data_IF_175505838737
#
_entry.id   IF_175505838737
#
_cell.length_a   1.000
_cell.length_b   1.000
_cell.length_c   1.000
_cell.angle_alpha   90.00
_cell.angle_beta   90.00
_cell.angle_gamma   90.00
#
_symmetry.space_group_name_H-M   'P 1'
#
loop_
_entity.id
_entity.type
_entity.pdbx_description
1 polymer ?
#
# COMPACT_ATOMS: atom_id res chain seq x y z
N UNK A 1 -4.87 -16.80 2.49
CA UNK A 1 -4.66 -15.53 3.11
C UNK A 1 -4.09 -14.74 2.23
N UNK A 2 -4.04 -13.39 2.55
CA UNK A 2 -3.89 -12.49 1.61
C UNK A 2 -2.74 -11.24 2.58
N UNK A 3 -1.38 -11.04 1.75
CA UNK A 3 -0.41 -10.18 2.19
C UNK A 3 -1.52 -9.00 1.74
N UNK A 4 -1.49 -8.10 2.85
CA UNK A 4 -1.38 -6.35 2.54
C UNK A 4 -0.93 -5.71 3.53
N UNK A 5 -1.45 -4.82 2.93
CA UNK A 5 -0.62 -3.04 3.82
C UNK A 5 -0.80 -3.12 5.58
N UNK A 6 0.08 -2.84 5.93
CA UNK A 6 -0.54 -2.56 7.96
C UNK A 6 -1.62 -2.17 8.03
N UNK A 7 -1.95 -2.54 8.95
CA UNK A 7 -3.55 -2.13 9.43
C UNK A 7 -3.19 -0.44 9.95
N UNK A 8 -2.10 -0.06 10.50
CA UNK A 8 -1.36 1.35 11.01
C UNK A 8 -1.27 2.12 10.12
N UNK A 9 -0.90 1.59 8.13
CA UNK A 9 -1.18 2.31 7.67
C UNK A 9 -2.54 2.81 7.00
N UNK A 10 -3.53 2.00 6.99
CA UNK A 10 -4.82 2.51 6.72
C UNK A 10 -5.41 3.35 7.83
N UNK A 11 -5.27 3.14 9.01
CA UNK A 11 -6.01 3.92 9.78
C UNK A 11 -5.31 5.64 9.99
N UNK A 12 -3.52 5.87 9.90
CA UNK A 12 -3.43 6.76 9.56
C UNK A 12 -3.32 7.22 8.31
N UNK A 13 -3.93 6.84 7.34
CA UNK A 13 -4.40 7.60 6.19
C UNK A 13 -5.96 8.15 6.85
N UNK A 14 -7.00 7.03 6.84
CA UNK A 14 -8.36 7.28 7.40
C UNK A 14 -8.53 8.38 8.77
N UNK A 15 -7.25 9.32 9.68
CA UNK A 15 -7.60 9.63 10.63
C UNK A 15 -7.05 11.05 9.51
N UNK A 16 -6.00 10.83 8.62
CA UNK A 16 -5.38 12.47 8.01
C UNK A 16 -6.97 12.55 7.04
N UNK A 17 -7.51 12.26 6.59
CA UNK A 17 -8.84 11.60 5.64
C UNK A 17 -9.98 12.62 6.30
N UNK A 18 -9.77 12.06 7.67
CA UNK A 18 -11.12 13.24 8.65
C UNK A 18 -10.79 14.55 9.14
N UNK A 19 -9.51 14.18 9.57
CA UNK A 19 -8.54 15.89 9.63
C UNK A 19 -9.12 16.53 8.68
N UNK A 20 -8.57 16.92 7.33
CA UNK A 20 -8.95 17.41 6.28
C UNK A 20 -10.18 17.62 6.14
N UNK A 21 -11.08 16.49 6.03
CA UNK A 21 -12.79 17.10 6.29
C UNK A 21 -12.84 18.17 7.00
N UNK A 22 -12.49 17.65 8.14
CA UNK A 22 -13.41 18.86 9.89
C UNK A 22 -12.61 19.82 9.58
N UNK A 23 -11.30 20.04 8.95
CA UNK A 23 -10.68 21.21 8.51
C UNK A 23 -11.37 22.51 7.69
N UNK A 24 -11.70 21.25 6.68
CA UNK A 24 -12.41 21.77 5.44
C UNK A 24 -13.38 22.94 5.60
N UNK A 25 -14.17 22.23 6.45
CA UNK A 25 -15.55 22.32 6.98
C UNK A 25 -15.65 23.69 7.86
N UNK A 26 -14.52 23.53 8.75
CA UNK A 26 -14.11 25.10 9.63
C UNK A 26 -13.84 26.19 9.17
N UNK A 27 -12.80 25.64 8.17
CA UNK A 27 -12.36 26.72 7.68
C UNK A 27 -13.28 27.35 6.65
N UNK A 28 -14.11 26.73 5.69
CA UNK A 28 -15.54 27.00 4.96
C UNK A 28 -16.66 27.76 6.37
N UNK A 29 -16.45 27.51 6.90
CA UNK A 29 -17.75 28.40 7.99
C UNK A 29 -16.74 29.45 8.16
N UNK A 30 -15.68 29.70 8.87
CA UNK A 30 -14.71 30.88 9.04
C UNK A 30 -15.06 31.68 7.84
N UNK A 31 -14.63 31.46 6.73
CA UNK A 31 -14.40 32.03 5.70
C UNK A 31 -15.85 32.78 5.32
N UNK A 32 -17.02 31.81 5.28
CA UNK A 32 -17.79 32.61 4.93
C UNK A 32 -18.58 33.38 6.19
N UNK A 33 -18.12 33.60 7.15
CA UNK A 33 -18.62 34.41 7.77
C UNK A 33 -18.04 35.38 8.04
N UNK A 34 -17.21 35.78 6.86
CA UNK A 34 -16.09 37.07 6.85
C UNK A 34 -14.36 37.15 7.40
N UNK A 35 -14.33 36.03 8.19
CA UNK A 35 -12.85 35.93 8.78
C UNK A 35 -11.76 36.24 8.32
N UNK A 36 -10.84 37.14 8.41
CA UNK A 36 -10.41 37.85 7.91
C UNK A 36 -8.80 37.05 7.94
N UNK A 37 -8.96 35.98 9.20
CA UNK A 37 -7.68 35.26 9.62
C UNK A 37 -8.07 34.23 8.24
N UNK A 38 -9.37 33.73 7.63
CA UNK A 38 -9.05 32.39 6.95
C UNK A 38 -8.74 33.17 5.35
N UNK A 39 -7.89 32.30 4.47
CA UNK A 39 -7.90 32.88 3.27
C UNK A 39 -8.28 31.79 2.33
N UNK A 40 -8.10 31.99 1.30
CA UNK A 40 -9.14 30.50 -0.10
C UNK A 40 -7.72 29.65 0.24
N UNK A 41 -6.75 30.00 0.49
CA UNK A 41 -5.25 28.98 0.66
C UNK A 41 -5.46 27.85 1.79
N UNK A 42 -6.46 28.18 2.57
CA UNK A 42 -6.55 27.34 3.79
C UNK A 42 -7.53 26.25 3.45
N UNK A 43 -8.55 26.04 2.46
CA UNK A 43 -9.62 25.72 1.92
C UNK A 43 -9.00 24.72 0.67
N UNK A 44 -8.02 25.57 0.25
CA UNK A 44 -7.29 24.26 -0.63
C UNK A 44 -6.44 23.63 0.38
N UNK A 45 -5.55 23.60 0.85
CA UNK A 45 -4.57 23.04 1.98
C UNK A 45 -5.27 21.91 2.73
N UNK A 46 -6.51 22.12 3.19
CA UNK A 46 -7.15 20.94 3.95
C UNK A 46 -8.14 19.91 2.70
N UNK A 47 -8.01 20.81 1.59
CA UNK A 47 -8.78 19.89 0.63
C UNK A 47 -8.18 18.83 0.15
N UNK A 48 -6.44 19.16 -0.09
CA UNK A 48 -5.75 18.52 -0.66
C UNK A 48 -4.72 17.60 0.52
N UNK A 49 -4.96 17.76 1.66
CA UNK A 49 -4.78 17.11 2.45
C UNK A 49 -5.64 15.91 2.56
N UNK A 50 -6.83 15.98 2.83
CA UNK A 50 -7.80 15.20 2.64
C UNK A 50 -8.16 14.10 1.88
N UNK A 51 -7.70 14.79 0.67
CA UNK A 51 -7.67 14.15 -0.77
C UNK A 51 -6.44 12.61 -0.58
N UNK A 52 -5.26 13.22 -0.17
CA UNK A 52 -4.48 12.68 0.00
C UNK A 52 -4.59 11.36 0.73
N UNK A 53 -4.90 11.73 2.21
CA UNK A 53 -5.78 10.84 2.87
C UNK A 53 -6.78 9.76 2.63
N UNK A 54 -8.17 10.58 1.98
CA UNK A 54 -8.78 8.96 1.14
C UNK A 54 -7.92 8.36 0.15
N UNK A 55 -6.99 9.13 -0.64
CA UNK A 55 -6.20 8.19 -1.74
C UNK A 55 -5.71 7.28 -1.14
N UNK A 56 -4.81 7.32 -0.06
CA UNK A 56 -4.10 6.23 1.37
C UNK A 56 -4.97 5.58 1.24
N UNK A 57 -6.27 5.41 1.96
CA UNK A 57 -7.04 4.59 2.34
C UNK A 57 -7.74 3.45 1.20
N UNK A 58 -7.77 3.94 0.22
CA UNK A 58 -8.21 3.51 -1.12
C UNK A 58 -7.30 2.42 -1.30
N UNK A 59 -5.67 3.00 -2.07
CA UNK A 59 -4.50 2.46 -1.37
C UNK A 59 -4.45 1.12 -0.84
N UNK A 60 -4.38 1.30 0.37
CA UNK A 60 -4.21 0.55 1.71
C UNK A 60 -5.43 -0.76 1.61
N UNK A 61 -6.47 -0.14 0.95
CA UNK A 61 -7.78 -1.07 0.96
C UNK A 61 -7.55 -2.17 -0.09
N UNK A 62 -6.67 -1.71 -1.35
CA UNK A 62 -6.47 -2.11 -2.81
C UNK A 62 -5.72 -3.29 -2.44
N UNK A 63 -4.59 -2.42 -2.23
CA UNK A 63 -2.92 -3.46 -2.41
C UNK A 63 -3.13 -4.78 -2.03
N UNK A 64 -2.29 -5.57 -2.46
CA UNK A 64 -1.52 -6.66 -1.86
C UNK A 64 -1.79 -7.86 -2.76
N UNK A 65 -1.68 -9.30 -1.94
CA UNK A 65 -1.42 -10.13 -2.76
C UNK A 65 -1.79 -11.05 -1.89
N UNK A 66 -3.29 -11.89 -2.92
CA UNK A 66 -3.54 -12.75 -2.08
C UNK A 66 -3.23 -14.68 -2.48
N UNK A 67 -2.98 -15.29 -1.56
CA UNK A 67 -2.50 -16.38 -1.64
C UNK A 67 -3.39 -17.82 -1.81
N UNK A 68 -3.46 -18.14 -3.06
CA UNK A 68 -4.24 -19.68 -2.69
C UNK A 68 -2.97 -20.66 -2.61
N UNK A 69 -3.73 -21.93 -2.76
CA UNK A 69 -2.12 -23.08 -2.55
C UNK A 69 -1.58 -23.23 -3.43
N UNK A 70 -1.65 -22.73 -4.59
CA UNK A 70 -0.08 -22.78 -5.71
C UNK A 70 -0.32 -21.50 -6.45
N UNK A 71 -1.33 -20.40 -6.53
CA UNK A 71 -1.92 -18.87 -7.10
C UNK A 71 -1.68 -17.65 -6.35
N UNK A 72 -0.82 -16.61 -7.11
CA UNK A 72 -0.45 -15.28 -6.38
C UNK A 72 -1.56 -14.54 -7.34
N UNK A 73 -2.62 -13.95 -6.43
CA UNK A 73 -3.26 -12.96 -7.18
C UNK A 73 -2.72 -11.37 -6.96
N UNK A 74 -2.02 -10.36 -7.54
CA UNK A 74 -1.86 -9.58 -7.16
C UNK A 74 -2.13 -8.27 -7.71
N UNK A 75 -2.79 -7.49 -6.39
CA UNK A 75 -4.14 -6.02 -6.73
C UNK A 75 -3.17 -5.11 -6.10
N UNK A 76 -3.12 -4.18 -7.13
CA UNK A 76 -2.55 -2.51 -7.23
C UNK A 76 -3.68 -1.33 -7.74
N UNK A 77 -3.52 -0.38 -6.84
CA UNK A 77 -4.31 0.76 -7.21
C UNK A 77 -4.07 1.07 -8.90
N UNK A 78 -5.37 1.18 -9.76
CA UNK A 78 -5.04 1.91 -11.26
C UNK A 78 -4.94 0.94 -11.59
N UNK A 79 -4.68 -0.45 -11.40
CA UNK A 79 -3.99 -1.48 -12.51
C UNK A 79 -4.85 -2.91 -12.23
N UNK A 80 -5.05 -3.39 -13.62
CA UNK A 80 -5.62 -4.52 -13.33
C UNK A 80 -5.21 -5.83 -12.43
N UNK A 81 -5.88 -6.41 -11.95
CA UNK A 81 -5.70 -7.95 -11.21
C UNK A 81 -4.62 -9.00 -12.16
N UNK A 82 -3.58 -9.06 -11.37
CA UNK A 82 -2.49 -10.06 -12.37
C UNK A 82 -2.83 -11.73 -11.52
N UNK A 83 -2.97 -12.58 -11.77
CA UNK A 83 -3.10 -14.02 -11.42
C UNK A 83 -1.99 -14.27 -12.26
N UNK A 84 -1.11 -15.14 -11.39
CA UNK A 84 0.03 -16.09 -11.84
C UNK A 84 0.22 -17.36 -10.87
N UNK A 85 0.44 -18.86 -11.44
CA UNK A 85 1.29 -19.56 -10.22
C UNK A 85 2.53 -19.27 -9.45
N UNK A 86 2.84 -19.56 -8.53
CA UNK A 86 4.18 -19.99 -7.60
C UNK A 86 4.98 -19.84 -8.37
N UNK A 87 4.89 -20.99 -8.99
CA UNK A 87 5.89 -21.79 -10.03
C UNK A 87 6.69 -20.38 -11.15
N UNK A 88 5.30 -19.88 -11.16
CA UNK A 88 5.72 -18.30 -12.16
C UNK A 88 6.53 -17.43 -11.47
N UNK A 89 6.90 -17.59 -10.86
CA UNK A 89 8.07 -16.37 -9.82
C UNK A 89 9.43 -17.17 -10.03
N UNK A 90 11.01 -16.78 -10.80
CA UNK A 90 11.87 -16.94 -10.99
C UNK A 90 12.51 -16.56 -9.83
N UNK A 91 12.35 -15.61 -9.27
CA UNK A 91 13.31 -15.27 -7.74
C UNK A 91 12.56 -14.15 -6.89
N UNK A 92 13.61 -14.01 -5.87
CA UNK A 92 13.20 -13.32 -4.14
C UNK A 92 14.03 -12.36 -4.13
N UNK A 93 14.11 -11.50 -4.06
CA UNK A 93 15.16 -10.42 -3.22
C UNK A 93 14.81 -9.89 -2.31
N UNK A 94 15.59 -9.80 -1.08
CA UNK A 94 15.21 -9.51 0.06
C UNK A 94 16.52 -8.36 -0.20
N UNK A 95 15.80 -6.58 -0.08
CA UNK A 95 16.77 -6.28 0.07
C UNK A 95 17.17 -5.75 1.58
N UNK A 96 18.04 -4.01 1.71
CA UNK A 96 18.82 -3.83 2.91
C UNK A 96 17.96 -3.36 4.44
N UNK A 97 16.05 -3.48 3.26
CA UNK A 97 15.14 -2.69 4.26
C UNK A 97 14.37 -3.81 4.71
N UNK A 98 14.38 -5.58 4.55
CA UNK A 98 14.08 -6.16 4.38
C UNK A 98 13.07 -6.35 3.95
N UNK A 99 12.64 -5.20 2.78
CA UNK A 99 11.55 -5.62 2.25
C UNK A 99 11.34 -6.73 1.01
N UNK A 100 10.75 -7.60 0.88
CA UNK A 100 10.55 -8.48 -0.31
C UNK A 100 10.42 -8.10 -1.50
N UNK A 101 10.99 -8.60 -2.62
CA UNK A 101 10.85 -8.41 -4.34
C UNK A 101 10.87 -9.30 -4.95
N UNK A 102 9.48 -9.21 -5.73
CA UNK A 102 8.71 -10.32 -6.38
C UNK A 102 9.72 -10.33 -8.14
N UNK A 103 10.39 -11.52 -8.97
CA UNK A 103 10.58 -11.24 -9.83
C UNK A 103 9.99 -12.39 -10.87
N UNK A 104 9.59 -12.63 -12.21
CA UNK A 104 9.34 -13.32 -12.79
C UNK A 104 10.52 -14.11 -13.55
N UNK A 105 10.10 -15.38 -14.53
CA UNK A 105 10.93 -16.04 -15.03
C UNK A 105 11.99 -15.09 -15.58
N UNK A 106 11.36 -14.06 -15.77
CA UNK A 106 12.15 -13.20 -17.18
C UNK A 106 12.98 -11.55 -16.68
N UNK A 107 12.81 -12.28 -15.21
CA UNK A 107 13.57 -10.87 -14.66
C UNK A 107 12.84 -9.83 -13.90
N UNK A 108 11.55 -9.42 -14.81
CA UNK A 108 10.56 -8.34 -14.56
C UNK A 108 9.96 -8.60 -13.29
N UNK A 109 10.22 -7.22 -12.26
CA UNK A 109 10.05 -7.23 -11.01
C UNK A 109 8.17 -7.01 -11.01
N UNK A 110 7.56 -8.07 -10.44
CA UNK A 110 6.12 -8.06 -10.52
C UNK A 110 5.94 -7.40 -8.62
N UNK A 111 6.17 -7.16 -7.96
CA UNK A 111 5.70 -6.57 -6.67
C UNK A 111 7.05 -6.33 -5.89
N UNK A 112 6.75 -4.91 -5.30
CA UNK A 112 7.82 -5.05 -3.78
C UNK A 112 6.71 -5.29 -2.40
N UNK A 113 6.90 -5.75 -1.86
CA UNK A 113 6.32 -6.26 -0.21
C UNK A 113 6.96 -5.69 1.02
N UNK A 114 6.63 -4.88 1.28
CA UNK A 114 7.23 -4.10 2.67
C UNK A 114 7.32 -4.98 3.82
N UNK A 115 8.26 -5.23 4.68
CA UNK A 115 8.67 -6.21 5.63
C UNK A 115 7.32 -6.12 6.76
N UNK A 116 6.38 -4.82 6.98
CA UNK A 116 5.91 -4.51 7.39
C UNK A 116 4.29 -5.04 7.54
N UNK A 117 4.32 -5.64 6.09
CA UNK A 117 3.00 -5.60 5.51
C UNK A 117 2.37 -7.52 6.36
N UNK A 118 1.08 -7.23 6.48
CA UNK A 118 0.51 -8.09 7.17
C UNK A 118 0.76 -9.95 6.34
N UNK A 119 0.94 -10.87 6.64
CA UNK A 119 1.16 -12.22 6.24
C UNK A 119 2.52 -11.81 5.48
N UNK A 120 3.67 -11.05 5.88
CA UNK A 120 4.86 -11.34 5.17
C UNK A 120 5.52 -12.71 5.20
N UNK A 121 5.50 -13.00 6.48
CA UNK A 121 6.19 -14.28 6.59
C UNK A 121 5.98 -15.38 6.10
N UNK A 122 4.30 -15.67 6.00
CA UNK A 122 3.45 -16.38 5.16
C UNK A 122 4.14 -17.03 4.09
N UNK A 123 3.89 -15.28 3.16
CA UNK A 123 4.36 -15.37 2.29
C UNK A 123 5.92 -16.44 1.96
N UNK A 124 6.53 -15.71 2.60
CA UNK A 124 8.20 -15.84 2.59
C UNK A 124 8.58 -17.53 2.53
N UNK A 125 7.85 -17.85 3.66
CA UNK A 125 7.76 -19.43 3.86
C UNK A 125 6.90 -20.54 2.83
N UNK A 126 6.23 -20.07 2.30
CA UNK A 126 5.30 -20.35 1.08
C UNK A 126 6.34 -20.37 -0.27
N UNK A 127 7.47 -19.41 -0.16
CA UNK A 127 7.88 -19.50 -1.30
C UNK A 127 8.87 -20.63 -1.17
N UNK A 128 9.37 -20.00 0.13
CA UNK A 128 11.05 -21.11 0.35
C UNK A 128 10.18 -22.85 0.07
N UNK A 129 9.00 -22.90 0.45
CA UNK A 129 8.43 -24.48 0.58
C UNK A 129 8.24 -24.68 -1.32
N UNK A 130 8.27 -23.95 -1.91
CA UNK A 130 7.80 -24.14 -3.41
C UNK A 130 9.24 -23.93 -4.36
N UNK A 131 10.61 -23.76 -3.30
CA UNK A 131 11.82 -24.12 -3.71
C UNK A 131 12.02 -22.92 -4.43
N UNK A 132 11.30 -21.28 -4.48
CA UNK A 132 11.53 -20.62 -5.07
C UNK A 132 13.26 -19.82 -4.66
N UNK A 133 13.80 -19.37 -5.62
CA UNK A 133 15.33 -18.95 -5.34
C UNK A 133 15.51 -17.58 -4.01
N UNK A 134 15.73 -17.34 -3.41
CA UNK A 134 15.81 -16.06 -2.30
C UNK A 134 17.13 -16.07 -2.05
N UNK A 135 17.81 -14.49 -2.64
CA UNK A 135 18.59 -13.81 -2.83
C UNK A 135 18.19 -12.34 -1.42
N UNK A 136 19.13 -12.64 -0.70
CA UNK A 136 19.60 -11.95 0.67
C UNK A 136 20.33 -11.19 0.43
N UNK A 137 19.61 -9.56 -0.04
CA UNK A 137 20.83 -8.78 0.11
C UNK A 137 21.21 -7.82 1.72
N UNK A 138 20.54 -8.24 2.64
CA UNK A 138 21.11 -7.67 3.48
C UNK A 138 22.57 -7.88 4.17
N UNK A 139 23.14 -8.81 3.98
CA UNK A 139 24.36 -9.22 4.46
C UNK A 139 25.57 -8.28 3.57
#
# INVERSE_FOLDING_TARGET
YKVKAPAVLKYAFMSQFLLGMIMFILFSYFYMKGNETVEMGHLYFSSIFGIIGLYGVIWASIWGVKVNDSQLEIHRIFRAKKVLCITDIGQVVIDKKDAMILYDRLDKKLIKIDALSDNYDYLLDSLKLNNIKILNKRL
#
